data_IF_349084387317
#
_entry.id   IF_349084387317
#
_cell.length_a   1.000
_cell.length_b   1.000
_cell.length_c   1.000
_cell.angle_alpha   90.00
_cell.angle_beta   90.00
_cell.angle_gamma   90.00
#
_symmetry.space_group_name_H-M   'P 1'
#
loop_
_entity.id
_entity.type
_entity.pdbx_description
1 polymer ?
#
# COMPACT_ATOMS: atom_id res chain seq x y z
N UNK A 1 11.04 -6.00 5.09
CA UNK A 1 13.06 -5.51 5.68
C UNK A 1 12.78 -5.12 7.15
N UNK A 2 12.26 -4.51 7.31
CA UNK A 2 12.57 -3.75 8.47
C UNK A 2 12.86 -4.19 9.87
N UNK A 3 11.23 -5.38 10.09
CA UNK A 3 11.43 -6.46 10.69
C UNK A 3 13.14 -7.54 11.25
N UNK A 4 13.11 -7.87 9.47
CA UNK A 4 14.55 -8.98 9.95
C UNK A 4 15.68 -7.68 9.74
N UNK A 5 15.93 -6.81 9.17
CA UNK A 5 17.19 -5.78 9.80
C UNK A 5 17.08 -5.48 11.17
N UNK A 6 16.02 -5.31 12.28
CA UNK A 6 16.19 -5.11 13.69
C UNK A 6 16.66 -6.37 13.96
N UNK A 7 15.84 -7.53 13.74
CA UNK A 7 16.30 -8.68 14.21
C UNK A 7 17.50 -9.50 14.38
N UNK A 8 17.94 -9.09 12.93
CA UNK A 8 19.68 -9.79 12.99
C UNK A 8 20.65 -8.21 13.57
N UNK A 9 20.15 -7.27 13.40
CA UNK A 9 21.26 -6.19 13.79
C UNK A 9 21.11 -6.10 15.81
N UNK A 10 20.02 -6.55 16.09
CA UNK A 10 20.11 -6.70 17.24
C UNK A 10 20.46 -8.00 17.85
N UNK A 11 20.27 -9.19 16.91
CA UNK A 11 20.98 -10.25 17.73
C UNK A 11 22.41 -10.27 17.63
N UNK A 12 23.00 -9.55 16.65
CA UNK A 12 24.80 -9.18 16.10
C UNK A 12 24.79 -8.63 17.39
N UNK A 13 24.63 -7.63 17.81
CA UNK A 13 25.17 -6.61 18.69
C UNK A 13 25.20 -7.45 20.22
N UNK A 14 23.80 -8.49 19.95
CA UNK A 14 23.69 -8.83 21.39
C UNK A 14 25.05 -10.30 21.68
N UNK A 15 25.42 -10.76 20.23
CA UNK A 15 26.23 -11.76 20.85
C UNK A 15 27.86 -10.98 20.61
N UNK A 16 27.62 -10.42 20.43
CA UNK A 16 29.64 -9.56 20.40
C UNK A 16 29.24 -9.03 21.81
N UNK A 17 28.23 -8.38 22.63
CA UNK A 17 28.15 -7.95 23.93
C UNK A 17 28.36 -8.85 24.61
N UNK A 18 27.60 -10.57 24.36
CA UNK A 18 27.80 -11.23 25.40
C UNK A 18 29.49 -12.18 25.54
N UNK A 19 30.07 -12.22 24.05
CA UNK A 19 31.28 -12.34 24.47
C UNK A 19 32.37 -11.23 24.64
N UNK A 20 31.85 -10.30 24.75
CA UNK A 20 32.71 -8.97 25.31
C UNK A 20 33.28 -9.24 26.77
N UNK A 21 31.66 -9.85 27.47
CA UNK A 21 31.04 -9.44 28.71
C UNK A 21 32.04 -11.15 29.34
N UNK A 22 31.73 -12.38 28.35
CA UNK A 22 32.50 -13.47 28.68
C UNK A 22 34.35 -13.26 28.88
N UNK A 23 34.92 -12.82 27.45
CA UNK A 23 36.46 -12.63 27.30
C UNK A 23 36.98 -11.50 28.76
N UNK A 24 36.47 -10.66 29.46
CA UNK A 24 37.04 -9.73 30.11
C UNK A 24 37.18 -10.41 31.27
N UNK A 25 36.26 -11.42 32.28
CA UNK A 25 36.59 -12.37 33.32
C UNK A 25 37.86 -13.18 32.86
N UNK A 26 37.62 -13.94 31.84
CA UNK A 26 38.27 -15.04 31.23
C UNK A 26 40.12 -14.62 31.22
N UNK A 27 40.23 -13.65 30.36
CA UNK A 27 41.42 -12.68 30.60
C UNK A 27 42.19 -12.48 31.82
N UNK A 28 41.38 -12.12 32.81
CA UNK A 28 41.39 -11.56 34.26
C UNK A 28 42.20 -13.45 34.96
N UNK A 29 41.26 -14.26 34.45
CA UNK A 29 42.10 -15.85 35.17
C UNK A 29 43.04 -16.20 34.30
N UNK A 30 43.04 -15.47 33.27
CA UNK A 30 44.58 -16.19 32.77
C UNK A 30 45.75 -15.81 32.76
N UNK A 31 45.63 -14.53 33.10
CA UNK A 31 46.85 -13.46 33.41
C UNK A 31 47.40 -14.09 35.17
N UNK A 32 45.96 -14.37 35.91
CA UNK A 32 46.13 -14.76 37.28
C UNK A 32 46.74 -15.94 37.33
N UNK A 33 46.64 -16.69 36.14
CA UNK A 33 47.20 -18.13 36.33
C UNK A 33 48.72 -18.36 35.77
N UNK A 34 48.88 -17.24 34.73
CA UNK A 34 50.88 -17.48 34.26
C UNK A 34 51.68 -16.23 35.32
N UNK A 35 51.00 -15.67 36.29
CA UNK A 35 51.76 -14.81 37.06
C UNK A 35 52.10 -15.97 38.59
N UNK A 36 53.34 -15.86 38.56
CA UNK A 36 54.28 -16.83 39.22
C UNK A 36 54.08 -16.54 41.29
N UNK A 37 53.76 -17.01 41.61
CA UNK A 37 54.25 -17.35 43.35
C UNK A 37 53.00 -17.11 44.28
N UNK A 38 52.17 -17.54 44.91
CA UNK A 38 51.72 -17.55 46.48
C UNK A 38 50.93 -16.83 46.78
N UNK A 39 50.35 -15.81 46.47
CA UNK A 39 49.63 -14.50 47.28
C UNK A 39 48.10 -14.35 46.34
N UNK A 40 48.35 -14.54 45.17
CA UNK A 40 47.72 -14.52 43.87
C UNK A 40 46.48 -15.68 43.69
N UNK A 41 46.33 -16.90 44.24
CA UNK A 41 45.83 -17.98 44.41
C UNK A 41 44.34 -17.25 45.18
N UNK A 42 44.64 -16.47 46.20
CA UNK A 42 43.04 -16.06 46.53
C UNK A 42 42.18 -14.76 46.25
N UNK A 43 43.21 -14.72 45.49
CA UNK A 43 42.18 -13.32 44.60
C UNK A 43 41.80 -13.96 43.48
N UNK A 44 42.17 -14.88 43.23
CA UNK A 44 41.35 -15.77 41.74
C UNK A 44 40.38 -16.41 42.26
N UNK A 45 39.59 -16.96 43.40
CA UNK A 45 39.03 -17.23 44.67
C UNK A 45 38.09 -16.28 44.70
N UNK A 46 38.19 -15.19 45.15
CA UNK A 46 37.40 -14.39 45.06
C UNK A 46 36.76 -13.50 43.98
N UNK A 47 37.36 -13.52 42.61
CA UNK A 47 37.43 -12.78 41.60
C UNK A 47 36.58 -13.86 40.57
N UNK A 48 36.53 -14.98 40.98
CA UNK A 48 35.86 -16.42 40.58
C UNK A 48 34.30 -16.20 41.56
N UNK A 49 34.52 -16.18 42.76
CA UNK A 49 33.38 -16.06 43.42
C UNK A 49 32.59 -15.08 43.46
N UNK A 50 33.00 -13.98 42.77
CA UNK A 50 32.20 -12.58 42.87
C UNK A 50 31.36 -12.52 41.30
N UNK A 51 32.13 -13.33 40.13
CA UNK A 51 31.52 -13.82 38.87
C UNK A 51 30.85 -14.60 39.00
N UNK A 52 30.99 -15.49 39.62
CA UNK A 52 29.20 -16.76 39.94
C UNK A 52 28.21 -16.49 40.68
N UNK A 53 28.48 -15.08 41.49
CA UNK A 53 27.30 -15.00 41.93
C UNK A 53 26.44 -13.53 41.14
N UNK A 54 27.27 -13.22 40.48
CA UNK A 54 26.87 -11.94 39.82
C UNK A 54 25.92 -12.62 38.32
N UNK A 55 26.76 -14.03 37.81
CA UNK A 55 25.99 -14.88 37.10
C UNK A 55 24.90 -15.64 37.63
N UNK A 56 24.64 -16.00 38.97
CA UNK A 56 23.18 -15.99 39.81
C UNK A 56 22.88 -15.09 39.58
N UNK A 57 22.63 -13.98 40.02
CA UNK A 57 21.69 -12.62 40.29
C UNK A 57 21.04 -12.57 38.88
N UNK A 58 22.25 -12.16 37.61
CA UNK A 58 21.72 -12.35 36.65
C UNK A 58 20.64 -13.15 36.31
N UNK A 59 20.97 -14.32 36.03
CA UNK A 59 20.11 -15.64 35.83
C UNK A 59 18.71 -15.61 37.01
N UNK A 60 18.90 -15.17 37.77
CA UNK A 60 17.72 -14.89 38.76
C UNK A 60 16.47 -13.89 38.31
N UNK A 61 17.15 -12.22 37.94
CA UNK A 61 16.69 -11.12 37.49
C UNK A 61 16.14 -11.65 36.12
N UNK A 62 16.79 -12.63 35.48
CA UNK A 62 16.06 -12.63 33.91
C UNK A 62 14.83 -13.41 33.68
N UNK A 63 15.10 -14.73 34.81
CA UNK A 63 13.90 -15.97 35.18
C UNK A 63 12.61 -14.95 35.99
N UNK A 64 12.51 -14.09 37.03
CA UNK A 64 11.85 -13.16 37.70
C UNK A 64 11.18 -12.32 36.38
N UNK A 65 12.02 -11.42 35.13
CA UNK A 65 11.48 -11.13 34.43
C UNK A 65 10.35 -11.89 33.43
N UNK A 66 11.24 -12.87 33.34
CA UNK A 66 10.29 -14.15 32.07
C UNK A 66 9.02 -14.21 32.97
N UNK A 67 8.78 -14.48 34.15
CA UNK A 67 7.68 -15.21 35.17
C UNK A 67 7.02 -13.87 35.12
N UNK A 68 7.20 -12.86 35.25
CA UNK A 68 6.51 -11.48 35.91
C UNK A 68 5.68 -11.07 34.31
N UNK A 69 6.54 -11.43 33.11
CA UNK A 69 6.04 -10.95 31.78
C UNK A 69 4.87 -12.14 31.42
N UNK A 70 5.08 -13.41 31.35
CA UNK A 70 4.10 -14.65 31.65
C UNK A 70 2.86 -14.22 32.62
N UNK A 71 2.65 -13.62 33.68
CA UNK A 71 2.11 -13.97 34.84
C UNK A 71 1.42 -12.69 34.15
N UNK A 72 2.02 -11.37 33.97
CA UNK A 72 1.02 -10.13 33.71
C UNK A 72 0.23 -10.26 32.03
N UNK A 73 0.65 -11.21 31.26
CA UNK A 73 -0.37 -12.00 29.92
C UNK A 73 -1.46 -12.67 30.05
N UNK A 74 -1.07 -13.97 31.45
CA UNK A 74 -2.51 -14.38 31.98
C UNK A 74 -3.36 -13.78 33.21
N UNK A 75 -2.90 -12.80 33.61
CA UNK A 75 -3.83 -11.31 33.89
C UNK A 75 -4.27 -10.50 33.10
N UNK A 76 -4.06 -10.37 31.90
CA UNK A 76 -5.03 -9.82 30.94
C UNK A 76 -6.19 -10.25 30.47
N UNK A 77 -7.46 -9.92 31.26
CA UNK A 77 -8.87 -10.49 31.20
C UNK A 77 -8.91 -11.03 29.82
N UNK A 78 -8.79 -12.37 29.63
CA UNK A 78 -9.52 -12.80 27.88
C UNK A 78 -10.80 -12.53 27.71
N UNK A 79 -11.40 -12.12 27.00
CA UNK A 79 -12.62 -12.00 26.91
C UNK A 79 -13.48 -13.18 26.38
N UNK A 80 -14.13 -13.53 27.36
CA UNK A 80 -14.60 -15.03 27.90
C UNK A 80 -15.82 -15.34 26.57
N UNK A 81 -15.64 -15.92 26.05
CA UNK A 81 -16.60 -16.32 24.98
C UNK A 81 -17.52 -17.92 25.36
N UNK A 82 -18.59 -17.74 25.87
CA UNK A 82 -18.83 -18.79 26.13
C UNK A 82 -19.38 -20.36 24.83
N UNK A 83 -18.25 -21.28 24.83
CA UNK A 83 -18.26 -21.57 23.62
C UNK A 83 -18.04 -23.43 24.31
N UNK A 84 -17.71 -23.62 25.51
CA UNK A 84 -17.51 -24.68 26.24
C UNK A 84 -18.69 -25.30 26.47
N UNK A 85 -18.94 -26.85 27.35
CA UNK A 85 -20.17 -27.45 26.96
C UNK A 85 -20.25 -27.36 28.88
N UNK A 86 -21.16 -26.66 29.13
CA UNK A 86 -21.47 -26.36 30.49
C UNK A 86 -21.91 -24.99 30.56
N UNK A 87 -20.90 -23.76 30.05
CA UNK A 87 -20.87 -22.36 30.40
C UNK A 87 -22.78 -21.37 30.61
N UNK A 88 -23.10 -22.40 29.51
CA UNK A 88 -24.72 -21.54 29.26
C UNK A 88 -25.13 -23.09 28.92
N UNK A 89 -26.97 -22.97 28.64
CA UNK A 89 -28.13 -23.48 28.28
C UNK A 89 -27.71 -23.99 26.80
N UNK A 90 -28.21 -25.27 26.73
CA UNK A 90 -27.67 -25.98 25.86
C UNK A 90 -28.54 -25.25 23.86
N UNK A 91 -29.50 -24.75 24.56
CA UNK A 91 -30.11 -23.97 23.17
C UNK A 91 -29.50 -22.68 22.91
N UNK A 92 -28.95 -21.86 24.23
CA UNK A 92 -28.26 -20.60 24.02
C UNK A 92 -26.95 -20.55 23.28
N UNK A 93 -26.22 -22.01 23.49
CA UNK A 93 -25.15 -22.34 23.05
C UNK A 93 -25.02 -22.51 21.24
N UNK A 94 -26.27 -23.09 21.21
CA UNK A 94 -27.07 -23.50 19.14
C UNK A 94 -26.48 -22.20 19.04
N UNK A 95 -27.64 -21.58 19.53
CA UNK A 95 -27.67 -20.17 18.99
C UNK A 95 -26.43 -19.33 18.71
N UNK A 96 -25.54 -19.50 19.34
CA UNK A 96 -24.17 -18.72 19.52
C UNK A 96 -23.20 -19.51 18.74
N UNK A 97 -22.96 -20.42 18.71
CA UNK A 97 -22.32 -21.36 17.64
C UNK A 97 -23.18 -21.58 16.47
N UNK A 98 -24.64 -20.96 15.99
CA UNK A 98 -25.21 -20.80 14.46
C UNK A 98 -24.66 -19.30 14.14
N UNK A 99 -24.85 -18.81 15.37
CA UNK A 99 -24.34 -16.97 14.65
C UNK A 99 -23.19 -17.01 14.16
N UNK A 100 -21.90 -17.61 15.14
CA UNK A 100 -20.71 -17.46 15.01
C UNK A 100 -20.32 -18.29 13.43
N UNK A 101 -21.50 -19.50 13.12
CA UNK A 101 -20.16 -19.90 11.80
C UNK A 101 -21.41 -18.90 10.55
N UNK A 102 -22.29 -18.36 10.50
CA UNK A 102 -22.92 -17.58 9.69
C UNK A 102 -21.49 -15.65 9.84
N UNK A 103 -21.42 -15.69 11.13
CA UNK A 103 -20.33 -14.38 10.84
C UNK A 103 -18.86 -15.18 10.63
N UNK A 104 -18.39 -16.69 10.62
CA UNK A 104 -17.36 -16.30 9.83
C UNK A 104 -17.61 -16.95 8.30
N UNK A 105 -18.94 -16.97 8.07
CA UNK A 105 -18.91 -17.29 6.57
C UNK A 105 -18.93 -15.91 6.19
N UNK A 106 -19.71 -15.45 6.50
CA UNK A 106 -19.94 -13.27 6.49
C UNK A 106 -18.57 -13.08 5.94
N UNK A 107 -17.43 -13.14 7.06
CA UNK A 107 -16.36 -12.55 7.46
C UNK A 107 -15.39 -13.17 6.20
N UNK A 108 -15.53 -14.41 5.83
CA UNK A 108 -14.43 -15.02 4.64
C UNK A 108 -15.61 -14.25 3.34
N UNK A 109 -16.66 -14.29 3.45
CA UNK A 109 -16.86 -13.52 1.73
C UNK A 109 -16.28 -12.28 1.83
N UNK A 110 -16.65 -11.26 2.88
CA UNK A 110 -16.33 -10.35 2.94
C UNK A 110 -15.13 -9.60 2.34
N UNK A 111 -14.18 -10.66 2.47
CA UNK A 111 -12.66 -10.23 2.12
C UNK A 111 -11.84 -9.91 0.77
N UNK A 112 -11.75 -9.06 0.56
CA UNK A 112 -11.85 -8.22 -1.05
C UNK A 112 -11.04 -9.38 -1.41
N UNK A 113 -12.01 -10.26 -3.06
CA UNK A 113 -11.13 -11.53 -3.39
C UNK A 113 -10.86 -10.93 -4.51
N UNK A 114 -9.12 -10.94 -5.31
CA UNK A 114 -8.42 -10.59 -6.31
C UNK A 114 -9.28 -12.21 -7.13
N UNK A 115 -9.76 -10.93 -8.75
CA UNK A 115 -9.90 -12.51 -9.49
C UNK A 115 -8.61 -13.42 -10.23
N UNK A 116 -9.10 -14.88 -10.03
CA UNK A 116 -7.59 -15.08 -10.06
C UNK A 116 -7.59 -15.74 -11.79
N UNK A 117 -6.00 -15.77 -12.28
CA UNK A 117 -5.81 -15.85 -13.70
C UNK A 117 -6.67 -16.53 -14.50
N UNK A 118 -8.08 -17.28 -13.97
CA UNK A 118 -8.46 -18.20 -14.77
C UNK A 118 -10.15 -17.68 -14.96
N UNK A 119 -10.69 -16.58 -14.33
CA UNK A 119 -11.35 -16.10 -15.08
C UNK A 119 -12.45 -16.32 -14.87
N UNK A 120 -13.07 -17.09 -13.71
CA UNK A 120 -14.24 -18.14 -13.08
C UNK A 120 -14.78 -17.48 -11.71
N UNK A 121 -15.84 -17.22 -11.86
CA UNK A 121 -16.45 -16.38 -10.64
C UNK A 121 -16.38 -17.86 -9.65
N UNK A 122 -16.61 -17.61 -8.62
CA UNK A 122 -17.40 -19.25 -7.37
C UNK A 122 -18.75 -18.45 -7.42
N UNK A 123 -18.34 -16.87 -7.37
CA UNK A 123 -20.36 -16.47 -7.30
C UNK A 123 -20.15 -15.41 -8.58
N UNK A 124 -21.57 -15.92 -9.33
CA UNK A 124 -21.23 -14.82 -10.57
C UNK A 124 -21.64 -13.33 -10.43
N UNK A 125 -21.28 -12.77 -9.46
CA UNK A 125 -21.02 -11.48 -9.21
C UNK A 125 -20.27 -11.54 -8.12
N UNK A 126 -19.67 -10.29 -7.79
CA UNK A 126 -19.01 -10.52 -6.46
C UNK A 126 -20.19 -9.64 -5.44
N UNK A 127 -19.97 -10.20 -4.31
CA UNK A 127 -21.43 -9.88 -3.00
C UNK A 127 -21.32 -7.91 -3.19
N UNK A 128 -20.06 -7.49 -3.23
CA UNK A 128 -19.84 -6.31 -3.29
C UNK A 128 -20.45 -5.18 -5.19
N UNK A 129 -20.90 -6.01 -5.64
CA UNK A 129 -21.28 -5.43 -6.62
C UNK A 129 -20.12 -4.86 -7.41
N UNK A 130 -20.51 -4.33 -8.48
CA UNK A 130 -19.43 -3.63 -9.47
C UNK A 130 -18.47 -2.80 -8.56
N UNK A 131 -16.94 -2.85 -8.35
CA UNK A 131 -16.60 -1.75 -7.43
C UNK A 131 -16.19 -0.34 -8.52
N UNK A 132 -17.09 0.80 -8.76
CA UNK A 132 -16.72 1.47 -9.54
C UNK A 132 -16.49 2.86 -8.33
N UNK A 133 -15.70 3.52 -8.86
CA UNK A 133 -15.47 5.12 -7.47
C UNK A 133 -15.15 6.31 -8.50
N UNK A 134 -15.63 7.00 -8.71
CA UNK A 134 -15.48 8.54 -9.41
C UNK A 134 -13.59 8.61 -9.67
N UNK A 135 -13.26 9.21 -10.68
CA UNK A 135 -11.69 9.98 -10.53
C UNK A 135 -10.87 8.37 -11.47
N UNK A 136 -11.52 7.26 -11.02
CA UNK A 136 -10.84 5.81 -11.33
C UNK A 136 -11.17 4.95 -12.05
N UNK A 137 -10.81 3.91 -13.16
CA UNK A 137 -11.44 2.81 -13.34
C UNK A 137 -11.49 1.57 -12.93
N UNK A 138 -12.48 0.72 -12.74
CA UNK A 138 -12.74 -0.56 -12.00
C UNK A 138 -11.77 -1.11 -12.06
N UNK A 139 -11.29 -1.77 -11.41
CA UNK A 139 -9.72 -2.78 -11.19
C UNK A 139 -10.27 -4.08 -12.22
N UNK A 140 -12.33 -4.19 -12.07
CA UNK A 140 -12.01 -5.45 -12.55
C UNK A 140 -12.64 -5.16 -14.23
N UNK A 141 -12.46 -3.92 -14.45
CA UNK A 141 -12.91 -3.21 -15.84
C UNK A 141 -11.61 -4.11 -17.35
N UNK A 142 -12.30 -4.82 -18.05
CA UNK A 142 -11.49 -5.41 -19.26
C UNK A 142 -10.46 -4.75 -19.89
N UNK A 143 -11.14 -3.36 -20.51
CA UNK A 143 -10.30 -2.64 -21.06
C UNK A 143 -9.45 -1.25 -20.58
N UNK A 144 -9.89 -0.89 -19.62
CA UNK A 144 -9.07 0.04 -18.91
C UNK A 144 -8.30 -0.06 -17.16
N UNK A 145 -7.77 -0.97 -17.16
CA UNK A 145 -7.10 -1.84 -16.01
C UNK A 145 -6.46 -0.57 -14.99
N UNK A 146 -6.89 -0.33 -14.16
CA UNK A 146 -6.15 -0.01 -13.04
C UNK A 146 -5.68 2.19 -13.53
N UNK A 147 -6.77 2.73 -14.28
CA UNK A 147 -6.78 4.14 -14.63
C UNK A 147 -6.98 5.02 -13.97
N UNK A 148 -6.05 6.12 -13.43
CA UNK A 148 -6.88 7.52 -13.41
C UNK A 148 -6.91 8.36 -14.55
N UNK A 149 -8.62 8.71 -14.25
CA UNK A 149 -8.88 9.48 -15.28
C UNK A 149 -8.17 10.85 -15.61
N UNK A 150 -7.88 11.73 -14.48
CA UNK A 150 -7.10 12.96 -13.95
C UNK A 150 -6.56 12.34 -14.58
N UNK A 151 -5.32 11.82 -14.74
CA UNK A 151 -4.00 11.99 -15.97
C UNK A 151 -4.38 11.28 -16.51
N UNK A 152 -4.75 10.80 -17.77
CA UNK A 152 -5.60 10.63 -18.80
C UNK A 152 -6.08 12.16 -18.93
N UNK A 153 -6.52 12.92 -18.72
CA UNK A 153 -7.12 13.89 -19.01
C UNK A 153 -6.39 15.25 -18.98
N UNK A 154 -5.35 15.02 -18.54
CA UNK A 154 -4.28 15.86 -18.17
C UNK A 154 -3.63 15.66 -19.62
N UNK A 155 -3.22 14.86 -20.22
CA UNK A 155 -2.55 14.31 -21.65
C UNK A 155 -3.51 14.45 -22.54
N UNK A 156 -4.72 14.69 -22.67
CA UNK A 156 -5.15 15.02 -23.48
C UNK A 156 -4.71 16.13 -24.58
N UNK A 157 -4.62 17.47 -23.96
CA UNK A 157 -4.57 18.37 -24.65
C UNK A 157 -3.01 18.42 -25.47
N UNK A 158 -2.39 17.43 -25.22
CA UNK A 158 -0.80 17.49 -25.97
C UNK A 158 -1.08 16.68 -26.71
N UNK A 159 -1.76 15.51 -26.97
CA UNK A 159 -1.99 14.74 -27.86
C UNK A 159 -2.84 15.36 -29.13
N UNK A 160 -3.42 16.05 -29.13
CA UNK A 160 -4.18 17.26 -29.92
C UNK A 160 -3.28 18.23 -30.65
N UNK A 161 -2.37 18.61 -29.73
CA UNK A 161 -1.64 19.74 -30.23
C UNK A 161 -0.14 18.77 -30.70
N UNK A 162 -0.14 17.60 -30.32
CA UNK A 162 1.64 16.87 -30.96
C UNK A 162 0.16 16.42 -32.76
N UNK A 163 -0.62 16.25 -32.33
CA UNK A 163 -1.61 15.83 -33.74
C UNK A 163 -2.07 16.76 -34.70
N UNK A 164 -2.01 18.17 -34.19
CA UNK A 164 -2.31 19.55 -35.18
C UNK A 164 -0.57 19.62 -35.66
N UNK A 165 0.41 19.38 -35.04
CA UNK A 165 1.44 19.88 -35.63
C UNK A 165 2.07 18.75 -36.69
N UNK A 166 1.70 17.84 -36.50
CA UNK A 166 1.62 15.94 -37.85
C UNK A 166 1.07 17.07 -38.87
N UNK A 167 -0.14 17.21 -38.59
CA UNK A 167 -0.97 17.47 -39.90
C UNK A 167 -0.31 18.66 -40.34
N UNK A 168 0.01 20.12 -39.98
CA UNK A 168 0.51 21.31 -40.25
C UNK A 168 2.33 20.60 -40.99
N UNK A 169 2.39 19.83 -40.40
CA UNK A 169 4.17 19.24 -41.03
C UNK A 169 3.92 19.28 -42.74
N UNK A 170 2.84 17.80 -42.58
CA UNK A 170 2.58 17.11 -44.01
C UNK A 170 1.60 18.64 -45.46
N UNK A 171 1.16 19.66 -44.30
CA UNK A 171 0.42 20.27 -45.45
C UNK A 171 1.67 21.85 -45.56
N UNK A 172 2.38 21.79 -45.51
CA UNK A 172 3.45 22.68 -46.04
C UNK A 172 3.03 24.29 -45.61
N UNK A 173 2.22 24.32 -45.31
CA UNK A 173 1.60 26.11 -45.19
C UNK A 173 -0.06 25.89 -44.26
N UNK A 174 0.08 26.13 -43.57
CA UNK A 174 0.91 27.13 -42.59
C UNK A 174 1.64 26.27 -41.82
N UNK A 175 3.20 27.32 -41.72
CA UNK A 175 3.96 26.88 -40.80
C UNK A 175 3.92 25.88 -39.52
N UNK A 176 4.43 24.67 -39.07
CA UNK A 176 4.29 24.09 -37.89
C UNK A 176 3.92 24.58 -36.77
N UNK A 177 4.83 25.42 -36.38
CA UNK A 177 4.72 26.50 -35.00
C UNK A 177 3.82 27.47 -35.01
N UNK A 178 2.70 27.55 -36.43
CA UNK A 178 1.94 27.98 -36.00
C UNK A 178 1.03 27.41 -35.73
N UNK A 179 0.82 25.80 -35.52
CA UNK A 179 -0.34 25.30 -35.16
C UNK A 179 0.02 24.71 -33.66
N UNK A 180 1.42 24.61 -33.16
CA UNK A 180 1.32 24.45 -31.47
C UNK A 180 1.00 25.67 -30.69
N UNK A 181 0.06 25.32 -29.40
CA UNK A 181 -0.53 25.86 -28.51
C UNK A 181 0.56 26.97 -27.72
N UNK A 182 -0.32 28.07 -27.82
CA UNK A 182 1.32 29.02 -26.69
C UNK A 182 0.55 29.28 -25.79
N UNK A 183 1.51 29.37 -24.50
CA UNK A 183 1.69 28.98 -23.41
C UNK A 183 0.58 29.39 -22.77
N UNK A 184 -0.23 30.67 -22.73
CA UNK A 184 -1.04 31.28 -22.43
C UNK A 184 -2.59 31.32 -22.83
N UNK A 185 -2.61 30.27 -23.67
CA UNK A 185 -3.87 30.13 -24.72
C UNK A 185 -4.59 28.71 -23.58
N UNK A 186 -6.13 29.04 -23.50
CA UNK A 186 -6.74 27.91 -23.06
C UNK A 186 -7.12 26.73 -23.91
N UNK A 187 -6.98 25.36 -23.62
CA UNK A 187 -7.86 24.16 -24.34
C UNK A 187 -9.13 24.91 -25.39
N UNK A 188 -9.76 25.45 -24.70
CA UNK A 188 -10.79 26.03 -25.64
C UNK A 188 -10.69 26.62 -26.80
N UNK A 189 -10.02 27.85 -26.38
CA UNK A 189 -9.22 28.60 -27.43
C UNK A 189 -8.26 28.20 -28.52
N UNK A 190 -7.26 27.27 -28.28
CA UNK A 190 -6.64 26.45 -29.14
C UNK A 190 -7.33 25.71 -29.87
N UNK A 191 -8.80 24.82 -29.29
CA UNK A 191 -9.66 24.04 -30.55
C UNK A 191 -10.42 25.44 -31.35
N UNK A 192 -10.83 26.30 -30.93
CA UNK A 192 -11.34 27.58 -31.78
C UNK A 192 -10.52 28.28 -32.27
N UNK A 193 -9.40 27.84 -32.52
CA UNK A 193 -7.90 28.23 -33.28
C UNK A 193 -7.54 27.50 -34.33
N UNK A 194 -7.40 26.27 -33.75
CA UNK A 194 -7.72 24.96 -35.01
C UNK A 194 -8.65 25.08 -36.06
N UNK A 195 -9.64 25.38 -35.66
CA UNK A 195 -11.56 25.44 -36.71
C UNK A 195 -11.28 26.32 -37.37
N UNK A 196 -10.48 27.80 -36.74
CA UNK A 196 -9.92 28.91 -37.86
C UNK A 196 -8.76 28.36 -38.91
N UNK A 197 -7.90 27.81 -38.58
CA UNK A 197 -7.34 27.14 -39.58
C UNK A 197 -7.81 25.92 -40.53
N UNK A 198 -8.85 25.45 -40.33
CA UNK A 198 -9.87 23.66 -41.29
C UNK A 198 -9.11 23.21 -40.72
N UNK A 199 -8.10 22.85 -39.31
CA UNK A 199 -7.86 20.94 -38.73
C UNK A 199 -8.79 20.92 -38.45
N UNK A 200 -10.14 21.18 -37.74
CA UNK A 200 -11.04 20.67 -36.88
C UNK A 200 -12.60 20.96 -36.94
N UNK A 201 -13.07 19.96 -37.32
CA UNK A 201 -14.55 20.60 -37.72
C UNK A 201 -15.53 21.77 -36.48
N UNK A 202 -15.56 22.62 -36.37
CA UNK A 202 -16.65 23.43 -35.45
C UNK A 202 -17.46 22.41 -34.49
N UNK A 203 -18.24 21.97 -35.12
CA UNK A 203 -19.22 21.16 -34.02
C UNK A 203 -18.49 19.95 -33.48
N UNK A 204 -17.43 19.15 -33.78
CA UNK A 204 -16.72 18.28 -33.39
C UNK A 204 -16.06 18.85 -32.11
N UNK A 205 -15.48 20.46 -32.55
CA UNK A 205 -14.49 20.81 -31.67
C UNK A 205 -15.32 21.27 -30.66
N UNK A 206 -16.70 22.04 -30.77
CA UNK A 206 -17.62 22.43 -29.08
C UNK A 206 -17.68 21.38 -28.73
N UNK A 207 -18.33 20.47 -29.43
CA UNK A 207 -18.80 19.12 -28.44
C UNK A 207 -17.73 18.37 -27.59
N UNK A 208 -16.68 18.63 -28.17
CA UNK A 208 -15.26 18.08 -26.91
C UNK A 208 -14.67 19.03 -26.11
N UNK A 209 -14.72 20.13 -26.34
CA UNK A 209 -14.53 21.62 -25.21
C UNK A 209 -15.90 21.02 -24.10
N UNK A 210 -17.31 21.16 -24.60
CA UNK A 210 -17.91 21.39 -23.41
C UNK A 210 -18.16 20.12 -22.61
N UNK A 211 -17.62 19.03 -23.34
CA UNK A 211 -17.60 17.36 -22.43
C UNK A 211 -16.31 17.43 -21.48
N UNK A 212 -15.50 18.04 -22.18
CA UNK A 212 -13.97 17.75 -21.75
C UNK A 212 -13.87 19.50 -20.02
N UNK A 213 -14.34 20.25 -20.15
CA UNK A 213 -14.52 21.26 -19.39
C UNK A 213 -15.70 20.90 -18.19
N UNK A 214 -16.80 20.31 -18.78
CA UNK A 214 -17.83 19.23 -17.84
C UNK A 214 -16.54 18.19 -17.24
N UNK A 215 -15.78 17.41 -17.18
CA UNK A 215 -15.08 16.81 -17.23
C UNK A 215 -14.39 17.23 -15.71
N UNK A 216 -13.28 18.06 -16.00
CA UNK A 216 -12.11 18.63 -15.92
C UNK A 216 -12.33 19.72 -14.69
N UNK A 217 -13.42 20.51 -15.15
CA UNK A 217 -13.96 21.70 -13.81
C UNK A 217 -15.01 21.20 -13.26
N UNK A 218 -16.32 20.91 -13.80
CA UNK A 218 -17.89 20.90 -13.12
C UNK A 218 -17.72 19.70 -12.06
N UNK A 219 -17.42 18.30 -12.73
CA UNK A 219 -17.26 16.85 -12.40
C UNK A 219 -16.34 16.78 -11.13
N UNK A 220 -14.96 17.69 -11.39
CA UNK A 220 -13.81 17.08 -10.29
C UNK A 220 -13.99 17.95 -9.58
N UNK A 221 -15.15 18.39 -9.25
CA UNK A 221 -15.16 19.17 -7.60
C UNK A 221 -16.20 18.41 -6.86
N UNK A 222 -17.11 18.88 -7.49
CA UNK A 222 -18.49 18.25 -6.51
C UNK A 222 -18.90 16.40 -6.29
N UNK A 223 -18.42 15.55 -7.63
CA UNK A 223 -18.64 14.10 -7.18
C UNK A 223 -17.48 13.52 -7.48
N UNK A 224 -16.23 13.62 -8.89
CA UNK A 224 -15.67 13.00 -9.75
C UNK A 224 -16.19 12.43 -11.38
N UNK A 225 -15.31 12.33 -11.59
CA UNK A 225 -15.69 11.73 -12.86
C UNK A 225 -16.08 10.02 -13.03
N UNK A 226 -16.99 9.57 -13.15
CA UNK A 226 -17.68 8.60 -13.30
C UNK A 226 -17.53 7.70 -15.00
N UNK A 227 -17.04 6.66 -15.04
CA UNK A 227 -16.50 5.79 -15.95
C UNK A 227 -17.47 6.35 -17.31
N UNK A 228 -18.66 5.93 -17.10
CA UNK A 228 -19.50 6.58 -18.56
C UNK A 228 -19.16 8.15 -18.61
N UNK A 229 -18.98 9.01 -17.67
CA UNK A 229 -18.90 9.97 -18.44
C UNK A 229 -17.41 10.43 -19.00
N UNK A 230 -16.62 9.19 -17.95
CA UNK A 230 -14.95 9.26 -19.03
C UNK A 230 -15.19 8.69 -20.47
N UNK A 231 -15.87 7.87 -20.25
CA UNK A 231 -15.91 7.02 -21.97
C UNK A 231 -16.04 7.57 -22.97
N UNK A 232 -17.45 8.79 -22.19
CA UNK A 232 -18.23 9.77 -23.09
C UNK A 232 -17.18 10.76 -23.81
N UNK A 233 -16.32 11.11 -22.78
CA UNK A 233 -15.37 11.97 -23.12
C UNK A 233 -14.03 11.81 -24.15
N UNK A 234 -13.55 9.95 -23.67
CA UNK A 234 -13.18 9.71 -24.60
C UNK A 234 -13.53 9.05 -26.34
N UNK A 235 -14.81 8.62 -26.19
CA UNK A 235 -15.50 8.64 -27.46
C UNK A 235 -15.17 10.13 -28.18
N UNK A 236 -16.08 11.37 -27.54
CA UNK A 236 -16.01 12.62 -28.52
C UNK A 236 -14.31 12.57 -28.88
N UNK A 237 -13.29 12.80 -27.67
CA UNK A 237 -11.90 12.66 -28.36
C UNK A 237 -11.41 12.01 -29.37
N UNK A 238 -11.98 10.62 -29.65
CA UNK A 238 -11.50 9.59 -30.74
C UNK A 238 -11.96 10.40 -31.74
N UNK A 239 -13.44 10.55 -32.01
CA UNK A 239 -14.32 11.32 -33.21
C UNK A 239 -13.38 12.52 -33.73
N UNK A 240 -12.92 13.09 -32.69
CA UNK A 240 -12.07 14.59 -33.01
C UNK A 240 -10.77 14.21 -33.55
N UNK A 241 -10.47 13.47 -32.95
CA UNK A 241 -8.98 12.79 -33.91
C UNK A 241 -9.09 12.33 -35.40
N UNK A 242 -10.33 11.74 -35.53
CA UNK A 242 -10.51 11.17 -36.37
C UNK A 242 -10.73 11.87 -37.81
N UNK A 243 -11.24 13.30 -37.44
CA UNK A 243 -11.64 14.26 -38.08
C UNK A 243 -10.59 14.93 -38.89
N UNK A 244 -9.60 14.96 -37.40
CA UNK A 244 -8.31 15.97 -38.18
C UNK A 244 -7.41 14.95 -38.67
#
# INVERSE_FOLDING_TARGET
LFTIFYSTSFTLIFTVLAVLLVITPADLINQALHGSAGRQTKNIFVIAGCYTLTLILVVVIYVNRLYTTRQLIDDIPKRFVPIKKGDVPGRVRRRIAEGLSKGAVLAWQSKPKARGPGGGPILSHPIWGEINHPGWSPPDSHDLPNVEYAAVMAELPYIIEEKAVDIASRQASPSPELASRKPCMSLARYISYLTTLGYVDPIVGELFVKEYEKCRFWLAEVEGVGEGQFRQLMKVFAGLLRVM
#
